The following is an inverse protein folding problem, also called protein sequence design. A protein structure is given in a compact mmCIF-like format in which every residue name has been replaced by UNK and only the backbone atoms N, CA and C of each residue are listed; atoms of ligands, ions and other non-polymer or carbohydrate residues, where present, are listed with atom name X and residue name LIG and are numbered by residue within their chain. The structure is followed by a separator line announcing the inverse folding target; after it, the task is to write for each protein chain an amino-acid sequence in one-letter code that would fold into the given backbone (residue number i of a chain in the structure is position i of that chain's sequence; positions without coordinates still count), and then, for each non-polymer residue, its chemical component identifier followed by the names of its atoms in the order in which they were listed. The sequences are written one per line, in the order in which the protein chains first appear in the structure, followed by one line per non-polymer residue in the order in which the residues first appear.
data_IF_682339392396
#
_entry.id   IF_682339392396
#
_cell.length_a   1.000
_cell.length_b   1.000
_cell.length_c   1.000
_cell.angle_alpha   90.00
_cell.angle_beta   90.00
_cell.angle_gamma   90.00
#
_symmetry.space_group_name_H-M   'P 1'
#
loop_
_entity.id
_entity.type
_entity.pdbx_description
1 polymer ?
#
# COMPACT_ATOMS: atom_id res chain seq x y z
N UNK A 1 -5.78 6.34 -25.07
CA UNK A 1 -6.05 5.89 -23.81
C UNK A 1 -7.46 7.21 -23.04
N UNK A 2 -8.31 6.89 -23.27
CA UNK A 2 -9.32 8.13 -22.96
C UNK A 2 -9.50 7.91 -21.46
N UNK A 3 -9.14 8.71 -20.66
CA UNK A 3 -9.56 8.42 -19.27
C UNK A 3 -11.03 9.17 -18.85
N UNK A 4 -11.66 8.76 -17.84
CA UNK A 4 -13.76 8.89 -17.61
C UNK A 4 -13.48 10.62 -17.66
N UNK A 5 -14.33 11.43 -17.41
CA UNK A 5 -14.71 12.78 -16.84
C UNK A 5 -14.57 12.75 -15.70
N UNK A 6 -14.18 12.08 -14.45
CA UNK A 6 -13.85 11.96 -13.09
C UNK A 6 -12.65 11.58 -13.24
N UNK A 7 -11.20 11.11 -14.18
CA UNK A 7 -10.17 10.86 -14.04
C UNK A 7 -9.41 11.83 -14.87
N UNK A 8 -8.84 12.71 -14.45
CA UNK A 8 -7.97 13.74 -14.71
C UNK A 8 -6.42 13.22 -15.53
N UNK A 9 -5.62 12.41 -14.24
CA UNK A 9 -4.46 12.58 -14.88
C UNK A 9 -4.77 10.20 -14.12
N UNK A 10 -4.13 9.36 -14.67
CA UNK A 10 -3.75 8.34 -14.38
C UNK A 10 -2.08 8.09 -15.25
N UNK A 11 -1.29 7.43 -14.14
CA UNK A 11 -0.07 7.03 -14.21
C UNK A 11 0.36 5.86 -13.32
N UNK A 12 0.41 4.75 -14.24
CA UNK A 12 1.32 3.21 -13.16
C UNK A 12 2.07 3.86 -12.43
N UNK A 13 2.16 3.05 -10.95
CA UNK A 13 3.52 3.56 -10.42
C UNK A 13 4.30 1.87 -10.57
N UNK A 14 5.97 2.20 -10.50
CA UNK A 14 6.79 0.93 -10.71
C UNK A 14 7.42 0.87 -9.31
N UNK A 15 7.11 -0.66 -8.81
CA UNK A 15 8.25 -1.06 -7.55
C UNK A 15 7.99 -2.08 -7.38
N UNK A 16 9.25 -2.53 -6.84
CA UNK A 16 10.12 -4.05 -6.39
C UNK A 16 8.58 -4.96 -6.06
N UNK A 17 7.46 -5.79 -6.10
CA UNK A 17 7.04 -6.54 -5.64
C UNK A 17 7.30 -7.54 -5.21
N UNK A 18 8.15 -8.26 -5.08
CA UNK A 18 8.82 -9.16 -4.46
C UNK A 18 9.90 -8.86 -2.99
N UNK A 19 10.42 -7.57 -2.81
CA UNK A 19 11.16 -6.46 -2.06
C UNK A 19 9.38 -6.19 -1.23
N UNK A 20 8.83 -5.60 -1.38
CA UNK A 20 7.09 -5.55 -0.48
C UNK A 20 7.11 -6.64 -0.04
N UNK A 21 6.49 -7.89 -0.73
CA UNK A 21 6.18 -8.90 -0.02
C UNK A 21 7.21 -9.55 1.25
N UNK A 22 8.72 -9.49 0.98
CA UNK A 22 9.50 -9.88 1.83
C UNK A 22 9.53 -9.18 3.35
N UNK A 23 9.50 -8.09 2.98
CA UNK A 23 9.31 -6.57 4.10
C UNK A 23 7.83 -7.18 4.90
N UNK A 24 6.81 -7.66 3.80
CA UNK A 24 5.78 -7.96 4.18
C UNK A 24 5.66 -9.27 5.39
N UNK A 25 6.53 -10.48 4.92
CA UNK A 25 6.73 -11.33 5.67
C UNK A 25 7.34 -11.06 6.99
N UNK A 26 8.17 -9.99 6.88
CA UNK A 26 9.46 -10.00 8.05
C UNK A 26 8.55 -9.33 9.14
N UNK A 27 7.68 -8.29 8.52
CA UNK A 27 6.98 -7.21 9.61
C UNK A 27 6.24 -8.41 10.37
N UNK A 28 5.84 -9.55 9.85
CA UNK A 28 4.81 -10.74 10.78
C UNK A 28 5.39 -11.09 11.70
N UNK A 29 6.68 -11.80 11.14
CA UNK A 29 7.84 -12.63 11.91
C UNK A 29 8.50 -11.71 12.88
N UNK A 30 8.51 -10.61 12.86
CA UNK A 30 9.03 -9.50 14.23
C UNK A 30 8.24 -8.23 13.74
N UNK A 31 7.00 -8.48 14.97
CA UNK A 31 6.47 -7.37 15.06
C UNK A 31 7.16 -6.15 15.58
N UNK A 32 8.45 -5.58 15.83
CA UNK A 32 8.87 -4.77 16.15
C UNK A 32 8.43 -3.58 15.24
N UNK A 33 8.27 -2.38 15.96
CA UNK A 33 7.61 -1.32 15.22
C UNK A 33 8.65 -0.60 13.93
N UNK A 34 9.58 -1.37 12.83
CA UNK A 34 10.38 -0.89 11.82
C UNK A 34 10.16 -0.42 10.78
N UNK A 35 10.09 0.20 10.02
CA UNK A 35 9.81 1.13 8.88
C UNK A 35 10.61 0.33 7.82
N UNK A 36 10.16 0.21 6.49
CA UNK A 36 11.08 -0.09 5.68
C UNK A 36 10.71 0.84 4.55
N UNK A 37 11.51 1.13 3.61
CA UNK A 37 11.78 2.28 2.49
C UNK A 37 11.16 1.55 0.96
N UNK A 38 10.23 1.67 0.79
CA UNK A 38 9.93 1.30 -0.73
C UNK A 38 9.94 2.22 -1.84
N UNK A 39 10.80 2.42 -2.35
CA UNK A 39 11.17 3.23 -3.63
C UNK A 39 9.61 2.57 -4.68
N UNK A 40 9.41 3.72 -5.43
CA UNK A 40 8.39 3.71 -5.91
C UNK A 40 8.58 4.66 -7.31
N UNK A 41 8.46 4.78 -8.40
CA UNK A 41 8.45 5.63 -10.03
C UNK A 41 7.31 5.79 -9.98
N UNK A 42 7.24 7.29 -10.41
CA UNK A 42 5.79 7.36 -10.91
C UNK A 42 6.02 9.22 -11.59
N UNK A 43 4.86 9.57 -12.51
CA UNK A 43 5.78 11.03 -13.18
C UNK A 43 6.80 11.61 -13.48
N UNK A 44 7.89 10.06 -13.89
CA UNK A 44 8.93 10.03 -14.33
C UNK A 44 10.01 10.91 -12.90
N UNK A 45 9.42 10.60 -11.62
CA UNK A 45 10.38 10.29 -10.59
C UNK A 45 10.26 9.34 -9.52
N UNK A 46 11.33 9.32 -9.00
CA UNK A 46 11.21 8.59 -7.89
C UNK A 46 10.65 9.11 -6.30
N UNK A 47 10.36 8.78 -5.76
CA UNK A 47 10.10 8.42 -4.46
C UNK A 47 10.40 7.49 -3.17
N UNK A 48 10.24 7.83 -2.03
CA UNK A 48 10.83 7.11 -1.37
C UNK A 48 9.72 6.89 -0.19
N UNK A 49 8.67 5.60 0.19
CA UNK A 49 7.41 5.47 0.87
C UNK A 49 8.08 4.94 1.91
N UNK A 50 7.80 5.28 3.53
CA UNK A 50 8.13 4.66 4.54
C UNK A 50 7.01 3.78 4.49
N UNK A 51 7.49 2.95 4.55
CA UNK A 51 6.07 2.23 5.19
C UNK A 51 6.42 1.75 6.66
N UNK A 52 5.39 0.70 7.58
CA UNK A 52 5.33 -0.03 8.92
C UNK A 52 3.95 -0.63 8.75
N UNK A 53 3.61 -2.06 8.95
CA UNK A 53 2.74 -3.19 9.62
C UNK A 53 1.73 -2.02 10.04
N UNK A 54 0.35 -2.10 10.00
CA UNK A 54 -0.34 -1.21 10.88
C UNK A 54 -1.55 -2.00 10.71
N UNK A 55 -2.20 -2.66 11.79
CA UNK A 55 -3.13 -3.47 11.23
C UNK A 55 -4.81 -2.97 12.13
N UNK A 56 -4.37 -2.02 12.59
CA UNK A 56 -5.93 -1.35 13.22
C UNK A 56 -5.90 -0.12 12.53
N UNK A 57 -6.01 0.32 11.42
CA UNK A 57 -6.09 1.29 10.35
C UNK A 57 -8.02 0.94 9.99
N UNK A 58 -8.33 -0.22 10.29
CA UNK A 58 -9.85 -0.27 10.24
C UNK A 58 -10.09 -0.66 11.38
N UNK A 59 -11.84 -0.19 11.58
CA UNK A 59 -12.49 -0.64 12.91
C UNK A 59 -12.68 -2.01 12.51
N UNK A 60 -12.89 -2.53 13.55
CA UNK A 60 -13.26 -4.06 13.92
C UNK A 60 -14.42 -4.56 13.09
N UNK A 61 -15.73 -3.84 12.90
CA UNK A 61 -16.44 -4.34 12.06
C UNK A 61 -17.11 -3.89 10.91
N UNK A 62 -15.05 -3.76 9.94
CA UNK A 62 -15.21 -2.64 8.79
C UNK A 62 -15.42 -4.04 7.87
N UNK A 63 -16.11 -3.63 7.22
CA UNK A 63 -16.73 -5.04 5.80
C UNK A 63 -16.17 -4.31 4.38
N UNK A 64 -15.22 -4.67 4.06
CA UNK A 64 -15.06 -4.60 2.40
C UNK A 64 -15.78 -5.12 1.22
N UNK A 65 -16.16 -4.70 0.04
CA UNK A 65 -17.53 -4.50 -0.68
C UNK A 65 -16.63 -4.42 -2.24
N UNK A 66 -17.03 -4.97 -3.02
CA UNK A 66 -17.29 -4.93 -4.80
C UNK A 66 -18.38 -4.96 -5.46
N UNK A 67 -18.66 -4.59 -6.62
CA UNK A 67 -19.89 -4.81 -7.37
C UNK A 67 -20.44 -5.78 -7.14
N UNK A 68 -20.07 -6.93 -6.97
CA UNK A 68 -20.28 -8.51 -6.59
C UNK A 68 -20.89 -8.70 -4.80
N UNK A 69 -20.02 -8.36 -3.83
CA UNK A 69 -20.30 -8.88 -2.63
C UNK A 69 -19.33 -7.86 -1.88
N UNK A 70 -19.64 -8.68 -0.55
CA UNK A 70 -18.54 -8.70 0.37
C UNK A 70 -17.37 -9.18 0.11
N UNK A 71 -15.88 -8.68 0.53
CA UNK A 71 -14.97 -9.60 0.10
C UNK A 71 -14.27 -9.63 1.25
N UNK A 72 -13.71 -10.47 1.70
CA UNK A 72 -12.86 -11.52 2.48
C UNK A 72 -11.32 -10.61 2.74
N UNK A 73 -11.13 -9.17 2.96
CA UNK A 73 -10.05 -8.30 3.20
C UNK A 73 -8.73 -8.80 4.43
N UNK A 74 -7.82 -9.49 4.08
CA UNK A 74 -6.76 -10.06 5.13
C UNK A 74 -6.24 -8.45 5.91
N UNK A 75 -7.20 -7.76 6.85
CA UNK A 75 -6.20 -6.83 7.57
C UNK A 75 -4.77 -6.91 8.13
N UNK A 76 -4.31 -8.00 8.27
CA UNK A 76 -2.66 -8.56 8.72
C UNK A 76 -2.15 -7.64 7.47
N UNK A 77 -2.56 -8.14 6.33
CA UNK A 77 -1.21 -7.04 5.09
C UNK A 77 -1.50 -5.33 5.10
N UNK A 78 -2.19 -5.05 6.00
CA UNK A 78 -2.30 -3.33 6.08
C UNK A 78 -1.12 -2.51 5.97
N UNK A 79 -0.53 -1.64 5.81
CA UNK A 79 0.69 -0.48 5.58
C UNK A 79 -0.03 0.53 5.78
N UNK A 80 0.98 1.48 7.05
CA UNK A 80 0.76 3.06 7.05
C UNK A 80 2.09 3.42 6.69
N UNK A 81 1.93 5.04 6.46
CA UNK A 81 2.96 5.63 6.05
C UNK A 81 3.62 6.58 5.11
N UNK A 82 4.38 7.47 5.06
CA UNK A 82 4.35 8.69 3.84
C UNK A 82 5.41 8.81 3.41
N UNK A 83 5.18 9.63 2.49
CA UNK A 83 5.92 10.02 1.51
C UNK A 83 7.43 10.89 1.99
N UNK A 84 8.74 9.98 2.28
CA UNK A 84 10.04 10.93 2.89
C UNK A 84 10.25 12.07 1.57
N UNK A 85 10.92 13.10 1.64
CA UNK A 85 11.40 14.29 1.44
C UNK A 85 10.59 15.28 0.33
N UNK A 86 9.19 15.04 1.28
CA UNK A 86 7.85 16.01 0.37
C UNK A 86 7.99 17.69 1.03
#
# INVERSE_FOLDING_TARGET
RVLNEFILNFEPIFFDQHFLKDQHRRSVRSPMDRYFTLQFTAFKRVFHLKLKRDPWVFAENTKFENSNSTVQYDKARVLSGFVEGQ
#
